data_IF_433624844718
#
_entry.id   IF_433624844718
#
_cell.length_a   1.000
_cell.length_b   1.000
_cell.length_c   1.000
_cell.angle_alpha   90.00
_cell.angle_beta   90.00
_cell.angle_gamma   90.00
#
_symmetry.space_group_name_H-M   'P 1'
#
loop_
_entity.id
_entity.type
_entity.pdbx_description
1 polymer ?
#
# COMPACT_ATOMS: atom_id res chain seq x y z
N UNK A 1 28.63 11.45 13.35
CA UNK A 1 29.15 10.39 12.30
C UNK A 1 28.07 8.85 13.04
N UNK A 2 28.23 8.76 13.64
CA UNK A 2 27.51 7.07 14.32
C UNK A 2 25.83 7.24 13.41
N UNK A 3 25.17 8.06 13.78
CA UNK A 3 24.10 8.27 13.72
C UNK A 3 23.61 7.47 11.74
N UNK A 4 24.74 8.58 11.15
CA UNK A 4 24.68 8.51 9.53
C UNK A 4 25.02 7.04 8.93
N UNK A 5 26.09 6.30 9.74
CA UNK A 5 26.22 4.79 9.56
C UNK A 5 25.29 3.38 9.84
N UNK A 6 24.68 4.30 10.76
CA UNK A 6 23.29 3.24 11.53
C UNK A 6 21.93 3.84 10.27
N UNK A 7 21.73 4.74 10.03
CA UNK A 7 20.88 4.44 8.45
C UNK A 7 21.32 4.52 7.32
N UNK A 8 22.47 3.87 6.51
CA UNK A 8 22.96 3.38 5.58
C UNK A 8 22.69 1.80 5.99
N UNK A 9 23.20 1.42 7.33
CA UNK A 9 23.09 0.02 7.25
C UNK A 9 21.60 -0.28 6.90
N UNK A 10 20.63 0.07 7.70
CA UNK A 10 19.42 -0.11 7.94
C UNK A 10 18.71 -0.19 6.33
N UNK A 11 19.11 0.91 5.77
CA UNK A 11 18.07 0.62 4.19
C UNK A 11 18.77 0.12 3.34
N UNK A 12 19.95 -0.53 3.27
CA UNK A 12 20.22 -1.89 2.58
C UNK A 12 19.07 -3.04 3.09
N UNK A 13 19.19 -3.65 4.14
CA UNK A 13 18.53 -4.62 4.18
C UNK A 13 16.79 -3.99 3.77
N UNK A 14 16.31 -3.67 3.44
CA UNK A 14 14.91 -3.00 2.49
C UNK A 14 15.11 -2.69 1.32
N UNK A 15 16.33 -2.38 0.59
CA UNK A 15 16.27 -1.86 -0.54
C UNK A 15 15.90 -3.00 -1.89
N UNK A 16 15.56 -4.82 -1.71
CA UNK A 16 15.47 -5.44 -2.35
C UNK A 16 13.90 -5.66 -2.40
N UNK A 17 13.48 -5.22 -0.85
CA UNK A 17 11.39 -5.13 -1.21
C UNK A 17 11.39 -3.44 -1.96
N UNK A 18 12.13 -2.58 -1.32
CA UNK A 18 11.83 -1.70 -2.07
C UNK A 18 11.54 -1.32 -3.28
N UNK A 19 12.39 -2.55 -4.11
CA UNK A 19 13.02 -2.24 -5.81
C UNK A 19 11.82 -2.94 -6.06
N UNK A 20 10.93 -3.99 -5.52
CA UNK A 20 9.75 -4.97 -5.78
C UNK A 20 8.69 -4.12 -5.62
N UNK A 21 8.63 -3.09 -4.85
CA UNK A 21 7.43 -1.84 -4.62
C UNK A 21 7.52 -1.04 -5.50
N UNK A 22 6.11 -1.53 -6.33
CA UNK A 22 5.68 -0.80 -7.45
C UNK A 22 5.40 1.12 -7.30
N UNK A 23 6.05 1.41 -6.22
CA UNK A 23 6.28 3.06 -5.88
C UNK A 23 7.70 3.73 -6.50
N UNK A 24 9.02 2.53 -6.51
CA UNK A 24 9.90 2.40 -6.92
C UNK A 24 10.10 2.37 -8.03
N UNK A 25 9.80 1.34 -8.88
CA UNK A 25 9.90 1.19 -10.32
C UNK A 25 10.87 1.80 -11.15
N UNK A 26 11.52 1.33 -11.88
CA UNK A 26 12.33 2.13 -12.48
C UNK A 26 12.86 3.79 -11.77
N UNK A 27 13.57 3.60 -10.59
CA UNK A 27 13.75 4.64 -10.07
C UNK A 27 15.34 4.16 -9.95
N UNK A 28 16.88 3.81 -10.14
CA UNK A 28 17.83 3.65 -9.99
C UNK A 28 18.42 3.67 -8.31
N UNK A 29 18.52 2.43 -8.14
CA UNK A 29 19.13 2.34 -6.72
C UNK A 29 19.78 3.14 -5.73
N UNK A 30 20.48 3.72 -6.39
CA UNK A 30 21.64 4.97 -6.06
C UNK A 30 21.11 6.61 -6.09
N UNK A 31 19.52 6.50 -6.09
CA UNK A 31 18.78 7.25 -6.02
C UNK A 31 17.47 7.14 -5.13
N UNK A 32 17.56 5.81 -4.33
CA UNK A 32 16.18 5.84 -3.51
C UNK A 32 16.82 6.40 -1.82
N UNK A 33 17.69 5.93 -2.07
CA UNK A 33 18.31 7.13 -0.15
C UNK A 33 18.39 7.99 -0.13
N UNK A 34 18.77 8.90 -1.35
CA UNK A 34 18.38 10.38 -1.90
C UNK A 34 16.73 10.83 -0.98
N UNK A 35 16.42 9.74 -2.12
CA UNK A 35 14.96 10.18 -2.27
C UNK A 35 14.31 9.48 -0.61
N UNK A 36 14.11 8.69 -0.37
CA UNK A 36 13.51 8.70 1.08
C UNK A 36 14.30 9.59 2.08
N UNK A 37 15.64 10.21 2.28
CA UNK A 37 15.90 11.24 2.94
C UNK A 37 14.94 11.96 2.91
N UNK A 38 14.90 12.93 1.31
CA UNK A 38 13.64 14.07 1.11
C UNK A 38 12.18 13.66 1.20
N UNK A 39 12.02 12.26 1.03
CA UNK A 39 10.43 12.22 1.72
C UNK A 39 10.07 11.85 2.86
N UNK A 40 11.38 12.27 3.63
CA UNK A 40 10.99 12.01 4.82
C UNK A 40 10.72 10.72 5.94
N UNK A 41 10.97 9.78 4.77
CA UNK A 41 10.84 8.27 5.65
C UNK A 41 11.29 8.10 6.80
N UNK A 42 10.48 7.02 7.25
CA UNK A 42 10.65 6.33 8.72
C UNK A 42 10.43 5.11 8.75
N UNK A 43 11.08 4.42 9.28
CA UNK A 43 10.64 2.58 9.86
C UNK A 43 10.29 2.83 11.05
N UNK A 44 8.82 2.30 10.74
CA UNK A 44 8.35 1.70 12.17
C UNK A 44 8.16 0.41 12.27
N UNK A 45 8.30 -0.51 13.89
CA UNK A 45 8.17 -1.63 14.02
C UNK A 45 7.11 -1.79 15.08
N UNK A 46 5.99 -2.69 14.64
CA UNK A 46 4.97 -2.78 15.40
C UNK A 46 4.23 -3.87 15.82
N UNK A 47 4.08 -4.57 16.86
CA UNK A 47 3.76 -5.98 17.45
C UNK A 47 2.53 -6.51 16.77
N UNK A 48 2.39 -7.64 16.86
CA UNK A 48 1.09 -8.13 16.48
C UNK A 48 -0.06 -7.84 16.84
N UNK A 49 -0.76 -7.58 16.84
CA UNK A 49 -2.12 -6.62 16.60
C UNK A 49 -2.40 -5.40 17.23
N UNK A 50 -0.58 -5.02 16.74
CA UNK A 50 -0.87 -3.58 16.72
C UNK A 50 -1.92 -2.21 16.30
N UNK A 51 -2.11 -1.59 16.35
CA UNK A 51 -2.33 -0.61 15.20
C UNK A 51 -1.86 0.28 15.03
N UNK A 52 -1.69 0.55 13.71
CA UNK A 52 -0.70 1.06 12.61
C UNK A 52 -1.12 2.39 11.98
N UNK A 53 -2.64 2.61 11.75
CA UNK A 53 -3.34 3.70 11.75
C UNK A 53 -4.63 3.43 12.02
N UNK A 54 -5.11 4.28 12.67
CA UNK A 54 -6.73 5.12 13.52
C UNK A 54 -7.66 5.40 12.89
N UNK A 55 -8.84 4.84 12.51
CA UNK A 55 -9.82 5.35 12.08
C UNK A 55 -10.23 6.55 13.23
N UNK A 56 -10.50 7.75 12.50
CA UNK A 56 -10.29 9.40 12.80
C UNK A 56 -8.91 9.67 13.24
N UNK A 57 -7.79 9.33 12.85
CA UNK A 57 -6.40 9.91 12.96
C UNK A 57 -6.50 10.40 11.38
N UNK A 58 -5.61 11.64 11.24
CA UNK A 58 -5.59 12.14 10.64
C UNK A 58 -4.70 11.52 8.91
N UNK A 59 -5.21 11.32 7.77
CA UNK A 59 -4.85 10.92 7.06
C UNK A 59 -3.13 11.47 6.10
N UNK A 60 -1.89 11.61 6.81
CA UNK A 60 -0.58 12.17 6.52
C UNK A 60 0.03 11.40 6.29
N UNK A 61 0.28 9.64 6.05
CA UNK A 61 1.18 9.28 5.43
C UNK A 61 1.14 8.18 4.66
N UNK A 62 1.58 7.79 3.89
CA UNK A 62 1.79 6.67 2.79
C UNK A 62 2.79 5.90 3.30
N UNK A 63 2.05 4.46 3.94
CA UNK A 63 2.73 3.17 4.34
C UNK A 63 3.15 2.44 3.10
N UNK A 64 4.60 1.62 3.18
CA UNK A 64 4.64 0.81 2.75
C UNK A 64 5.11 -0.45 3.73
N UNK A 65 4.93 -1.53 3.64
CA UNK A 65 5.02 -2.33 4.46
C UNK A 65 6.48 -3.35 4.34
N UNK A 66 7.07 -3.36 4.89
CA UNK A 66 9.07 -3.60 4.87
C UNK A 66 8.92 -5.25 4.70
N UNK A 67 8.10 -5.45 6.10
CA UNK A 67 8.33 -6.83 6.54
C UNK A 67 6.58 -7.48 7.56
N UNK A 68 6.09 -8.29 7.45
CA UNK A 68 5.38 -8.63 8.10
C UNK A 68 3.75 -8.36 7.43
N UNK A 69 3.08 -8.74 7.90
CA UNK A 69 1.27 -8.03 7.01
C UNK A 69 0.36 -7.65 8.18
N UNK A 70 -0.48 -6.67 7.08
CA UNK A 70 -1.53 -6.09 8.11
C UNK A 70 -2.74 -6.32 7.35
N UNK A 71 -4.10 -5.98 8.02
CA UNK A 71 -5.05 -6.11 7.46
C UNK A 71 -6.07 -4.42 7.68
N UNK A 72 -6.89 -3.72 6.98
CA UNK A 72 -7.42 -3.49 6.57
C UNK A 72 -8.93 -3.15 6.81
N UNK A 73 -9.78 -2.78 7.93
CA UNK A 73 -10.95 -2.80 8.49
C UNK A 73 -11.95 -1.52 8.62
N UNK A 74 -13.06 -1.95 8.52
CA UNK A 74 -13.99 -0.66 9.17
C UNK A 74 -15.01 -1.55 10.38
N UNK A 75 -15.35 -0.56 11.50
CA UNK A 75 -16.08 -1.46 12.41
C UNK A 75 -17.57 -0.41 11.65
N UNK A 76 -18.80 -1.78 12.01
CA UNK A 76 -19.96 -0.87 11.66
C UNK A 76 -20.73 -0.05 13.11
N UNK A 77 -21.57 0.21 12.75
CA UNK A 77 -23.15 0.91 13.68
C UNK A 77 -22.99 -0.48 15.39
N UNK A 78 -22.92 -1.71 14.88
CA UNK A 78 -23.15 -2.63 15.80
C UNK A 78 -22.27 -3.33 16.35
N UNK A 79 -20.80 -2.54 15.65
CA UNK A 79 -19.10 -3.37 16.26
C UNK A 79 -18.81 -4.51 15.54
N UNK A 80 -19.29 -4.84 14.34
CA UNK A 80 -18.48 -5.99 13.45
C UNK A 80 -17.89 -5.21 12.66
N UNK A 81 -16.33 -6.28 13.04
CA UNK A 81 -15.49 -5.54 11.73
C UNK A 81 -15.62 -6.16 10.37
N UNK A 82 -15.47 -5.48 9.38
CA UNK A 82 -15.37 -5.86 8.00
C UNK A 82 -14.10 -5.76 7.33
N UNK A 83 -13.30 -6.60 7.23
CA UNK A 83 -12.35 -6.37 6.84
C UNK A 83 -12.24 -5.78 4.54
N UNK A 84 -12.05 -4.97 4.37
CA UNK A 84 -11.54 -4.39 3.22
C UNK A 84 -10.17 -5.36 2.65
N UNK A 85 -9.15 -5.33 3.17
CA UNK A 85 -8.47 -5.96 2.31
C UNK A 85 -7.09 -6.66 3.81
N UNK A 86 -5.92 -7.18 2.94
CA UNK A 86 -5.01 -7.53 3.63
C UNK A 86 -3.63 -6.70 2.97
N UNK A 87 -2.68 -6.40 3.65
CA UNK A 87 -1.48 -5.78 2.87
C UNK A 87 -0.81 -6.64 3.42
N UNK A 88 0.45 -6.99 2.25
CA UNK A 88 1.61 -7.98 2.40
C UNK A 88 2.88 -6.97 2.37
N UNK A 89 3.85 -7.45 2.31
CA UNK A 89 5.27 -7.30 2.42
C UNK A 89 5.60 -6.66 1.15
N UNK A 90 6.00 -5.68 0.69
CA UNK A 90 6.14 -4.88 -0.77
C UNK A 90 4.93 -4.05 -0.84
N UNK A 91 4.02 -4.01 -0.19
CA UNK A 91 3.09 -2.99 -0.73
C UNK A 91 2.39 -2.01 0.17
N UNK A 92 2.36 -1.17 -1.11
CA UNK A 92 2.06 0.24 -0.55
C UNK A 92 0.75 0.46 0.24
N UNK A 93 0.33 1.62 0.83
CA UNK A 93 -1.35 1.32 1.39
C UNK A 93 -1.51 2.76 2.12
N UNK A 94 -2.71 2.88 2.56
CA UNK A 94 -2.78 4.54 3.07
C UNK A 94 -2.77 5.32 1.71
N UNK A 95 -2.47 5.37 0.84
CA UNK A 95 -1.98 5.91 0.00
C UNK A 95 -2.73 7.09 -0.93
N UNK A 96 -3.90 6.64 -0.84
CA UNK A 96 -5.09 6.87 -1.46
C UNK A 96 -5.77 8.60 -0.49
N UNK A 97 -5.99 7.84 0.61
CA UNK A 97 -6.53 8.76 1.81
C UNK A 97 -5.37 9.75 1.91
N UNK A 98 -4.28 9.45 2.26
CA UNK A 98 -2.94 10.38 2.26
C UNK A 98 -3.17 11.31 1.08
N UNK A 99 -3.09 10.93 -0.31
CA UNK A 99 -3.09 11.72 -1.45
C UNK A 99 -4.43 12.39 -1.50
N UNK A 100 -5.77 12.14 -1.07
CA UNK A 100 -6.89 12.80 -1.29
C UNK A 100 -7.06 13.87 -0.02
N UNK A 101 -6.08 13.94 0.67
CA UNK A 101 -5.96 15.30 1.88
C UNK A 101 -7.08 14.94 3.17
N UNK A 102 -7.63 14.05 3.08
CA UNK A 102 -9.03 13.53 3.69
C UNK A 102 -8.68 13.77 5.39
N UNK A 103 -9.60 14.74 6.49
CA UNK A 103 -9.27 15.05 7.60
C UNK A 103 -8.82 13.96 8.82
N UNK A 104 -9.65 12.90 8.35
CA UNK A 104 -10.20 11.72 9.41
C UNK A 104 -10.15 10.39 8.14
N UNK A 105 -9.10 9.70 8.82
CA UNK A 105 -9.13 7.94 8.06
C UNK A 105 -10.85 7.43 8.34
N UNK A 106 -11.20 6.56 7.24
CA UNK A 106 -12.11 5.88 8.01
C UNK A 106 -11.98 4.73 8.50
N UNK A 107 -11.16 4.14 8.15
CA UNK A 107 -10.43 3.10 8.24
C UNK A 107 -9.53 2.75 9.51
N UNK A 108 -9.29 1.21 10.37
CA UNK A 108 -8.20 1.09 10.84
C UNK A 108 -7.30 0.20 10.17
N UNK A 109 -5.97 0.06 10.27
CA UNK A 109 -4.65 -0.46 9.52
C UNK A 109 -4.46 -1.50 11.12
N UNK A 110 -4.40 -2.51 10.97
CA UNK A 110 -3.56 -3.17 12.40
C UNK A 110 -2.85 -4.35 11.90
N UNK A 111 -1.70 -4.54 12.52
CA UNK A 111 -0.47 -5.39 11.83
C UNK A 111 -1.32 -7.17 12.99
N UNK A 112 -0.98 -7.97 11.26
CA UNK A 112 -1.34 -9.33 12.04
C UNK A 112 -0.13 -10.07 12.81
N UNK A 113 1.03 -9.92 12.33
CA UNK A 113 2.24 -10.32 13.20
C UNK A 113 2.71 -9.23 13.31
N UNK A 114 4.00 -9.81 13.70
CA UNK A 114 5.27 -8.51 13.93
C UNK A 114 5.45 -8.29 12.67
N UNK A 115 5.51 -6.67 12.42
CA UNK A 115 5.61 -6.07 11.20
C UNK A 115 6.64 -4.71 11.34
N UNK A 116 7.58 -4.79 10.22
CA UNK A 116 8.22 -3.21 9.98
C UNK A 116 7.19 -2.04 8.89
N UNK A 117 7.12 -1.05 8.96
CA UNK A 117 6.14 -0.59 7.93
C UNK A 117 7.13 1.13 7.85
N UNK A 118 7.62 1.22 6.26
CA UNK A 118 8.03 2.74 6.48
C UNK A 118 6.95 3.68 5.77
N UNK A 119 6.91 4.45 6.89
CA UNK A 119 6.00 5.80 6.42
C UNK A 119 6.78 6.73 5.72
N UNK A 120 5.58 7.42 4.78
CA UNK A 120 6.49 8.70 3.81
C UNK A 120 5.09 9.90 3.88
N UNK A 121 5.52 10.94 4.11
CA UNK A 121 4.78 12.32 4.22
C UNK A 121 4.35 12.66 2.92
N UNK A 122 2.98 12.50 2.61
CA UNK A 122 2.35 12.34 1.62
C UNK A 122 2.51 14.06 0.84
N UNK A 123 2.63 15.16 1.98
CA UNK A 123 3.45 16.09 1.26
C UNK A 123 4.11 16.44 0.57
N UNK A 124 4.58 15.29 1.02
CA UNK A 124 6.39 15.88 0.57
C UNK A 124 6.38 14.64 -0.62
N UNK A 125 5.59 14.05 -1.14
CA UNK A 125 5.46 13.31 -2.45
C UNK A 125 4.80 14.48 -3.26
N UNK A 126 3.55 14.70 -2.93
CA UNK A 126 3.03 15.49 -3.87
C UNK A 126 3.17 16.95 -4.49
N UNK A 127 3.81 17.50 -3.67
CA UNK A 127 4.41 19.02 -3.56
C UNK A 127 6.00 18.78 -3.87
N UNK A 128 6.45 18.90 -5.08
CA UNK A 128 7.27 18.52 -5.51
C UNK A 128 8.88 19.60 -4.94
N UNK A 129 9.55 18.99 -4.93
CA UNK A 129 11.06 19.17 -3.89
C UNK A 129 11.53 20.98 -5.43
N UNK A 130 11.99 21.53 -4.40
CA UNK A 130 12.70 22.98 -5.32
C UNK A 130 13.44 22.37 -6.65
N UNK A 131 14.55 21.02 -6.48
CA UNK A 131 14.96 20.87 -7.07
C UNK A 131 14.87 20.06 -8.53
N UNK A 132 13.43 19.89 -8.61
CA UNK A 132 13.38 19.16 -9.78
C UNK A 132 13.56 18.08 -10.44
N UNK A 133 14.32 17.45 -9.22
CA UNK A 133 14.47 15.60 -9.31
C UNK A 133 13.56 15.07 -10.22
N UNK A 134 14.37 14.28 -11.54
CA UNK A 134 13.58 13.44 -12.20
C UNK A 134 12.91 12.10 -11.52
N UNK A 135 13.88 11.70 -10.17
CA UNK A 135 12.77 10.69 -9.58
C UNK A 135 11.76 10.93 -9.15
N UNK A 136 11.91 12.34 -8.75
CA UNK A 136 10.52 12.68 -8.18
C UNK A 136 9.35 12.66 -8.76
N UNK A 137 9.66 12.62 -10.43
CA UNK A 137 8.47 12.48 -11.41
C UNK A 137 8.51 11.12 -11.84
N UNK A 138 8.98 10.51 -11.50
CA UNK A 138 8.78 8.92 -11.46
C UNK A 138 8.15 8.32 -10.36
N UNK A 139 8.23 9.16 -9.21
CA UNK A 139 7.93 8.47 -7.93
C UNK A 139 6.29 8.82 -8.16
N UNK A 140 5.56 10.09 -8.64
CA UNK A 140 4.46 10.36 -8.85
C UNK A 140 3.93 9.58 -9.91
N UNK A 141 4.76 9.02 -10.65
CA UNK A 141 3.70 8.66 -11.63
C UNK A 141 3.66 7.30 -11.32
N UNK A 142 4.26 6.25 -10.63
CA UNK A 142 4.30 5.27 -9.87
C UNK A 142 3.13 5.13 -9.15
N UNK A 143 2.88 6.10 -8.42
CA UNK A 143 1.92 6.15 -7.23
C UNK A 143 0.91 6.40 -8.45
N UNK A 144 0.65 7.22 -9.11
CA UNK A 144 -0.60 7.31 -10.55
C UNK A 144 -1.29 6.22 -10.71
N UNK A 145 -0.01 5.48 -11.43
CA UNK A 145 -0.11 4.04 -11.91
C UNK A 145 -0.71 2.83 -10.71
N UNK A 146 -0.69 3.18 -9.20
CA UNK A 146 -0.35 2.48 -8.27
C UNK A 146 -2.11 2.46 -7.92
N UNK A 147 -2.42 3.80 -8.34
CA UNK A 147 -4.02 4.27 -7.58
C UNK A 147 -4.99 3.98 -8.42
N UNK A 148 -4.45 4.32 -9.51
CA UNK A 148 -5.23 3.65 -11.07
C UNK A 148 -5.46 2.23 -11.45
N UNK A 149 -4.28 1.39 -10.76
CA UNK A 149 -4.17 -0.33 -10.61
C UNK A 149 -5.51 -0.51 -9.39
N UNK A 150 -5.65 -0.32 -8.32
CA UNK A 150 -6.32 -0.22 -7.10
C UNK A 150 -7.84 0.20 -7.49
N UNK A 151 -7.82 1.27 -8.00
CA UNK A 151 -9.25 1.62 -8.78
C UNK A 151 -9.86 0.67 -9.73
N UNK A 152 -9.35 -0.29 -10.61
CA UNK A 152 -9.37 -1.18 -11.23
C UNK A 152 -9.84 -2.15 -10.69
N UNK A 153 -9.06 -2.55 -9.34
CA UNK A 153 -8.76 -3.86 -8.68
C UNK A 153 -10.66 -3.32 -7.81
N UNK A 154 -10.90 -2.48 -7.14
CA UNK A 154 -12.05 -1.95 -6.44
C UNK A 154 -13.27 -2.05 -7.53
N UNK A 155 -13.37 -1.76 -8.87
CA UNK A 155 -14.14 -1.59 -9.85
C UNK A 155 -14.78 -3.00 -10.19
N UNK A 156 -13.66 -4.27 -10.26
CA UNK A 156 -13.98 -5.44 -10.56
C UNK A 156 -14.46 -6.48 -9.00
N UNK A 157 -14.11 -5.70 -7.78
CA UNK A 157 -14.56 -6.44 -6.71
C UNK A 157 -16.48 -6.03 -6.31
N UNK A 158 -16.60 -4.89 -6.68
CA UNK A 158 -17.80 -4.29 -6.82
C UNK A 158 -18.71 -4.79 -8.33
N UNK A 159 -17.66 -5.35 -9.00
CA UNK A 159 -18.79 -5.82 -10.35
C UNK A 159 -19.70 -7.14 -9.72
N UNK A 160 -18.18 -7.54 -9.08
CA UNK A 160 -18.64 -9.48 -8.44
C UNK A 160 -19.70 -9.39 -7.33
N UNK A 161 -19.75 -8.36 -6.40
CA UNK A 161 -20.71 -8.22 -5.61
C UNK A 161 -21.65 -7.63 -5.35
N UNK A 162 -21.64 -6.90 -6.48
CA UNK A 162 -23.11 -6.36 -7.04
C UNK A 162 -24.30 -7.17 -7.51
N UNK A 163 -23.58 -8.35 -8.15
CA UNK A 163 -24.13 -9.52 -8.17
C UNK A 163 -26.00 -9.99 -7.52
N UNK A 164 -26.77 -10.47 -7.81
CA UNK A 164 -27.97 -10.52 -7.02
C UNK A 164 -27.80 -12.03 -6.47
N UNK A 165 -26.92 -13.13 -6.96
CA UNK A 165 -27.31 -14.19 -6.78
C UNK A 165 -26.03 -15.02 -6.05
N UNK A 166 -25.20 -15.79 -5.09
CA UNK A 166 -24.06 -16.12 -4.94
C UNK A 166 -23.31 -16.77 -6.48
N UNK A 167 -24.76 -17.86 -6.65
CA UNK A 167 -24.07 -17.98 -7.92
C UNK A 167 -23.60 -17.15 -9.45
N UNK A 168 -24.08 -15.85 -9.61
CA UNK A 168 -23.71 -15.03 -10.30
C UNK A 168 -22.40 -14.11 -10.08
N UNK A 169 -22.27 -14.01 -8.68
CA UNK A 169 -21.12 -13.03 -8.26
C UNK A 169 -20.00 -14.43 -8.67
N UNK A 170 -20.19 -15.41 -8.18
CA UNK A 170 -19.15 -16.91 -8.37
C UNK A 170 -18.81 -16.78 -9.90
N UNK A 171 -19.87 -16.82 -11.25
CA UNK A 171 -19.67 -16.87 -12.09
C UNK A 171 -19.43 -15.75 -13.17
N UNK A 172 -19.68 -14.55 -12.51
CA UNK A 172 -18.98 -12.96 -12.69
C UNK A 172 -17.26 -13.33 -12.42
N UNK A 173 -16.83 -13.48 -11.03
CA UNK A 173 -15.37 -14.04 -10.50
C UNK A 173 -14.63 -15.12 -11.78
N UNK A 174 -14.96 -15.92 -11.93
CA UNK A 174 -14.61 -16.98 -13.13
C UNK A 174 -14.62 -16.40 -14.19
N UNK A 175 -15.58 -15.61 -15.07
CA UNK A 175 -15.20 -15.29 -16.66
C UNK A 175 -14.26 -13.90 -16.12
N UNK A 176 -14.13 -13.15 -14.74
CA UNK A 176 -13.07 -12.02 -14.45
C UNK A 176 -11.49 -12.92 -14.94
N UNK A 177 -11.02 -14.09 -13.79
CA UNK A 177 -9.84 -14.72 -13.92
C UNK A 177 -9.86 -15.64 -15.15
N UNK A 178 -11.08 -16.29 -15.36
CA UNK A 178 -10.45 -16.68 -16.81
C UNK A 178 -9.78 -15.75 -18.27
N UNK A 179 -10.52 -14.53 -17.87
CA UNK A 179 -9.96 -13.21 -19.38
C UNK A 179 -8.81 -13.15 -18.29
N UNK A 180 -8.05 -12.92 -17.44
CA UNK A 180 -6.71 -12.04 -17.00
C UNK A 180 -5.71 -13.30 -17.46
N UNK A 181 -6.11 -15.02 -17.14
CA UNK A 181 -5.17 -15.90 -17.59
C UNK A 181 -5.15 -16.47 -19.19
N UNK A 182 -6.24 -15.68 -20.04
CA UNK A 182 -6.36 -16.10 -21.25
C UNK A 182 -6.31 -17.72 -21.40
N UNK A 183 -7.32 -18.76 -20.45
CA UNK A 183 -7.52 -19.92 -20.43
C UNK A 183 -8.78 -20.32 -20.03
N UNK A 184 -9.16 -21.77 -21.00
CA UNK A 184 -10.32 -22.22 -19.81
C UNK A 184 -10.29 -23.04 -18.54
N UNK A 185 -9.09 -23.16 -18.49
CA UNK A 185 -8.82 -24.02 -16.90
C UNK A 185 -7.75 -23.23 -16.91
N UNK A 186 -7.71 -22.81 -15.03
CA UNK A 186 -7.02 -22.15 -14.50
C UNK A 186 -7.39 -22.68 -12.79
N UNK A 187 -6.21 -22.35 -11.96
CA UNK A 187 -6.48 -22.71 -10.49
C UNK A 187 -6.45 -21.34 -9.53
N UNK A 188 -7.65 -21.66 -8.77
CA UNK A 188 -7.67 -20.47 -7.99
C UNK A 188 -7.03 -20.25 -6.46
N UNK A 189 -6.27 -19.61 -6.16
CA UNK A 189 -5.92 -19.88 -4.86
C UNK A 189 -7.36 -20.07 -3.62
N UNK A 190 -7.19 -20.61 -2.91
CA UNK A 190 -8.42 -21.09 -2.22
C UNK A 190 -7.38 -20.63 -0.46
N UNK A 191 -7.53 -19.44 -0.11
CA UNK A 191 -7.47 -19.26 1.24
C UNK A 191 -8.18 -20.09 2.20
#
# INVERSE_FOLDING_TARGET
>A
MLKFQQKVFFLKNYLEILKECDLFKNIDEKHIDKMLTCLGAKIISFDKKYTIFSEGSPAKYIGIMLSGSAQIFQVDYNGNRNILSSIETGEVFAEAFACAEIDSLPVTIIANEPSEVMLIDSCRVLYTCSNNCDFHRQLIFNLMKNLATKSLQFHQKIEITSKRTTREKLLTYLSIQSKKVNKKSFTIPFD
#
